data_IF_367459308599
#
_entry.id   IF_367459308599
#
_cell.length_a   1.000
_cell.length_b   1.000
_cell.length_c   1.000
_cell.angle_alpha   90.00
_cell.angle_beta   90.00
_cell.angle_gamma   90.00
#
_symmetry.space_group_name_H-M   'P 1'
#
loop_
_entity.id
_entity.type
_entity.pdbx_description
1 polymer ?
#
# COMPACT_ATOMS: atom_id res chain seq x y z
N UNK A 1 -21.68 -10.04 -33.71
CA UNK A 1 -21.04 -10.06 -32.27
C UNK A 1 -19.58 -11.37 -32.46
N UNK A 2 -18.68 -10.82 -31.97
CA UNK A 2 -17.66 -11.36 -32.15
C UNK A 2 -16.99 -11.69 -30.98
N UNK A 3 -16.75 -12.90 -30.06
CA UNK A 3 -16.50 -13.82 -29.01
C UNK A 3 -15.16 -13.73 -28.42
N UNK A 4 -14.22 -12.84 -28.51
CA UNK A 4 -12.99 -13.51 -28.25
C UNK A 4 -12.37 -14.16 -26.53
N UNK A 5 -11.83 -15.21 -26.79
CA UNK A 5 -11.91 -16.10 -25.82
C UNK A 5 -9.85 -16.04 -25.57
N UNK A 6 -9.54 -15.23 -24.31
CA UNK A 6 -8.11 -16.07 -23.65
C UNK A 6 -7.84 -16.89 -22.90
N UNK A 7 -6.73 -17.23 -22.80
CA UNK A 7 -6.16 -18.50 -22.04
C UNK A 7 -5.24 -18.05 -21.54
N UNK A 8 -5.32 -18.69 -20.12
CA UNK A 8 -3.75 -18.12 -18.92
C UNK A 8 -3.26 -19.76 -18.71
N UNK A 9 -2.24 -19.65 -19.08
CA UNK A 9 -1.39 -21.25 -18.71
C UNK A 9 -0.55 -21.47 -17.70
N UNK A 10 -0.45 -22.29 -17.18
CA UNK A 10 0.69 -22.56 -16.33
C UNK A 10 1.29 -23.87 -16.70
N UNK A 11 2.72 -23.81 -16.54
CA UNK A 11 3.56 -24.78 -17.24
C UNK A 11 4.86 -25.46 -15.99
N UNK A 12 4.56 -26.29 -15.32
CA UNK A 12 5.86 -27.06 -14.68
C UNK A 12 6.62 -28.25 -15.81
N UNK A 13 7.78 -27.81 -15.63
CA UNK A 13 8.40 -28.92 -16.45
C UNK A 13 8.68 -30.05 -15.39
N UNK A 14 8.53 -31.01 -15.78
CA UNK A 14 8.96 -32.33 -15.39
C UNK A 14 10.47 -32.76 -15.46
N UNK A 15 10.95 -32.49 -14.29
CA UNK A 15 13.08 -32.96 -14.15
C UNK A 15 12.87 -34.18 -13.10
N UNK A 16 13.94 -34.78 -13.18
CA UNK A 16 14.63 -35.89 -12.23
C UNK A 16 15.00 -35.04 -10.73
N UNK A 17 14.86 -33.91 -10.61
CA UNK A 17 14.55 -32.96 -9.10
C UNK A 17 13.16 -32.60 -8.95
N UNK A 18 12.37 -33.13 -9.95
CA UNK A 18 10.69 -33.02 -9.41
C UNK A 18 10.31 -34.37 -7.81
N UNK A 19 10.02 -33.59 -6.91
CA UNK A 19 9.96 -34.35 -5.66
C UNK A 19 8.40 -35.13 -5.92
N UNK A 20 7.43 -34.98 -6.25
CA UNK A 20 5.95 -35.89 -6.54
C UNK A 20 5.14 -35.35 -7.73
N UNK A 21 4.70 -36.24 -8.17
CA UNK A 21 3.42 -35.69 -9.02
C UNK A 21 2.02 -34.26 -8.69
N UNK A 22 2.05 -34.28 -7.05
CA UNK A 22 0.98 -33.41 -6.18
C UNK A 22 1.65 -32.05 -6.35
N UNK A 23 3.20 -32.36 -5.92
CA UNK A 23 4.10 -30.98 -6.09
C UNK A 23 4.01 -30.23 -7.85
N UNK A 24 4.24 -31.40 -8.69
CA UNK A 24 4.19 -30.70 -9.81
C UNK A 24 2.45 -30.63 -10.59
N UNK A 25 1.84 -30.83 -9.88
CA UNK A 25 0.30 -30.29 -10.03
C UNK A 25 0.10 -28.91 -9.40
N UNK A 26 0.57 -28.70 -8.51
CA UNK A 26 0.41 -27.17 -7.26
C UNK A 26 1.16 -26.57 -8.05
N UNK A 27 2.87 -26.61 -8.66
CA UNK A 27 3.47 -25.66 -8.93
C UNK A 27 2.84 -25.32 -10.80
N UNK A 28 2.33 -26.24 -11.66
CA UNK A 28 1.52 -25.85 -12.61
C UNK A 28 -0.07 -24.83 -12.13
N UNK A 29 -0.70 -25.35 -11.37
CA UNK A 29 -1.77 -24.48 -11.35
C UNK A 29 -1.03 -23.01 -10.44
N UNK A 30 -0.18 -22.98 -9.42
CA UNK A 30 -0.11 -21.58 -9.14
C UNK A 30 0.79 -20.91 -10.22
N UNK A 31 1.51 -21.32 -11.19
CA UNK A 31 1.81 -20.06 -12.38
C UNK A 31 0.68 -19.97 -12.93
N UNK A 32 -0.68 -21.10 -13.23
CA UNK A 32 -1.42 -20.44 -14.13
C UNK A 32 -2.38 -19.27 -13.28
N UNK A 33 -2.19 -19.28 -11.76
CA UNK A 33 -2.75 -17.82 -11.10
C UNK A 33 -1.89 -16.80 -11.18
N UNK A 34 -0.77 -16.79 -11.15
CA UNK A 34 0.49 -15.99 -11.89
C UNK A 34 0.14 -15.39 -13.24
N UNK A 35 -0.02 -16.00 -13.88
CA UNK A 35 -0.88 -16.11 -15.46
C UNK A 35 -2.06 -15.11 -15.80
N UNK A 36 -2.56 -15.53 -14.40
CA UNK A 36 -4.17 -14.51 -14.16
C UNK A 36 -4.14 -12.96 -13.70
N UNK A 37 -3.06 -13.28 -12.73
CA UNK A 37 -3.00 -11.76 -12.29
C UNK A 37 -1.96 -10.94 -12.78
N UNK A 38 -0.80 -11.35 -13.63
CA UNK A 38 -0.10 -10.63 -14.66
C UNK A 38 -0.76 -10.34 -15.79
N UNK A 39 -2.32 -10.02 -15.64
CA UNK A 39 -2.92 -9.51 -17.15
C UNK A 39 -3.24 -10.86 -17.87
N UNK A 40 -3.74 -11.97 -17.81
CA UNK A 40 -3.62 -13.15 -18.70
C UNK A 40 -3.31 -13.04 -19.60
N UNK A 41 -3.84 -13.94 -20.27
CA UNK A 41 -3.51 -14.30 -22.14
C UNK A 41 -1.88 -14.48 -22.28
N UNK A 42 -1.79 -15.43 -21.50
CA UNK A 42 -0.20 -15.67 -21.56
C UNK A 42 0.23 -17.43 -20.64
N UNK A 43 1.53 -17.49 -20.99
CA UNK A 43 2.39 -19.00 -20.51
C UNK A 43 2.88 -18.00 -19.05
N UNK A 44 2.87 -18.72 -18.27
CA UNK A 44 3.90 -18.65 -16.82
C UNK A 44 4.94 -20.01 -16.62
N UNK A 45 5.89 -20.09 -16.78
CA UNK A 45 6.83 -20.75 -16.31
C UNK A 45 7.07 -20.98 -14.97
N UNK A 46 7.05 -22.57 -14.59
CA UNK A 46 7.29 -22.66 -13.27
C UNK A 46 8.68 -22.74 -13.02
N UNK A 47 9.31 -21.70 -12.66
CA UNK A 47 11.00 -21.91 -12.17
C UNK A 47 10.98 -22.87 -11.16
N UNK A 48 11.77 -23.73 -10.83
CA UNK A 48 12.23 -24.02 -9.97
C UNK A 48 13.75 -22.96 -9.17
N UNK A 49 13.47 -22.13 -9.31
CA UNK A 49 14.44 -21.06 -8.76
C UNK A 49 14.24 -21.18 -7.11
N UNK A 50 15.68 -21.50 -6.52
CA UNK A 50 15.42 -21.71 -5.29
C UNK A 50 14.79 -20.67 -4.62
N UNK A 51 14.59 -19.32 -5.20
CA UNK A 51 14.37 -18.27 -4.48
C UNK A 51 12.58 -18.21 -4.13
N UNK A 52 11.84 -18.62 -5.34
CA UNK A 52 10.92 -18.71 -5.79
C UNK A 52 9.91 -20.03 -4.65
N UNK A 53 10.90 -20.73 -4.54
CA UNK A 53 10.12 -22.18 -3.28
C UNK A 53 10.82 -21.49 -2.16
N UNK A 54 11.66 -20.85 -1.98
CA UNK A 54 12.49 -20.04 -0.79
C UNK A 54 11.26 -19.10 -0.12
N UNK A 55 10.94 -18.34 -0.93
CA UNK A 55 9.47 -17.14 -1.20
C UNK A 55 8.29 -18.02 0.19
N UNK A 56 8.02 -19.06 -1.36
CA UNK A 56 6.89 -19.94 -1.01
C UNK A 56 7.06 -20.84 0.74
N UNK A 57 8.18 -21.07 0.94
CA UNK A 57 8.65 -21.61 2.15
C UNK A 57 8.49 -20.74 2.84
N UNK A 58 8.57 -19.40 3.08
CA UNK A 58 8.71 -18.27 3.85
C UNK A 58 6.94 -18.09 4.40
N UNK A 59 6.46 -17.99 2.88
CA UNK A 59 5.05 -17.37 2.89
C UNK A 59 3.92 -18.55 4.27
N UNK A 60 4.35 -20.06 3.77
CA UNK A 60 3.43 -21.04 4.74
C UNK A 60 4.10 -20.94 5.93
N UNK A 61 5.49 -21.00 5.96
CA UNK A 61 6.23 -20.70 7.72
C UNK A 61 5.43 -19.15 8.35
N UNK A 62 4.55 -18.06 7.82
CA UNK A 62 3.97 -17.63 8.23
C UNK A 62 2.72 -17.29 8.58
N UNK A 63 2.36 -18.19 7.47
CA UNK A 63 0.49 -18.62 7.53
C UNK A 63 0.78 -19.72 8.95
N UNK A 64 1.84 -20.34 9.35
CA UNK A 64 1.15 -21.32 10.61
C UNK A 64 1.64 -20.32 11.87
N UNK A 65 1.77 -18.95 11.91
CA UNK A 65 2.50 -18.16 12.60
C UNK A 65 1.73 -17.10 12.92
N UNK A 66 1.26 -16.60 11.80
CA UNK A 66 -0.18 -15.32 12.08
C UNK A 66 -0.77 -15.21 12.77
N UNK A 67 -1.71 -16.35 13.27
CA UNK A 67 -2.52 -16.30 14.31
C UNK A 67 -1.68 -16.01 15.72
N UNK A 68 -0.38 -16.38 15.51
CA UNK A 68 -0.17 -16.62 17.41
C UNK A 68 0.78 -14.84 17.57
N UNK A 69 1.22 -14.48 16.04
CA UNK A 69 1.78 -13.09 16.16
C UNK A 69 0.51 -12.00 16.40
N UNK A 70 -0.72 -11.94 15.70
CA UNK A 70 -2.44 -11.85 16.22
C UNK A 70 -2.38 -11.47 17.28
N UNK A 71 -2.34 -12.98 18.05
CA UNK A 71 -2.84 -12.74 19.86
C UNK A 71 -1.52 -12.38 20.76
N UNK A 72 -0.46 -12.41 20.51
CA UNK A 72 0.41 -12.59 21.63
C UNK A 72 1.36 -11.21 21.56
N UNK A 73 0.60 -10.01 21.08
CA UNK A 73 1.23 -8.89 20.37
C UNK A 73 2.54 -8.60 19.60
N UNK A 74 2.88 -9.60 19.01
CA UNK A 74 4.03 -9.56 17.89
C UNK A 74 4.34 -8.53 16.81
N UNK A 75 3.20 -7.37 16.44
CA UNK A 75 3.17 -6.44 15.89
C UNK A 75 3.31 -5.29 16.66
N UNK A 76 4.28 -4.30 15.58
CA UNK A 76 4.41 -2.71 16.19
C UNK A 76 4.17 -1.74 15.24
N UNK A 77 3.90 -1.02 15.45
CA UNK A 77 3.20 0.66 14.53
C UNK A 77 5.29 0.96 14.18
N UNK A 78 4.85 1.53 12.92
CA UNK A 78 6.31 2.62 12.94
C UNK A 78 5.27 3.86 12.12
N UNK A 79 6.37 4.21 11.34
CA UNK A 79 6.17 6.22 10.85
C UNK A 79 7.21 6.03 9.87
N UNK A 80 6.94 6.74 8.84
CA UNK A 80 7.62 7.91 8.11
C UNK A 80 6.81 8.79 7.60
N UNK A 81 7.81 9.87 7.16
CA UNK A 81 7.12 11.06 7.06
C UNK A 81 7.18 11.54 6.09
N UNK A 82 5.96 12.02 5.45
CA UNK A 82 5.72 12.56 4.23
C UNK A 82 5.68 14.27 4.28
N UNK A 83 6.80 14.62 3.02
CA UNK A 83 7.09 16.11 3.38
C UNK A 83 6.51 16.70 2.28
N UNK A 84 5.77 18.12 2.67
CA UNK A 84 5.37 18.90 1.65
C UNK A 84 6.39 19.96 0.59
N UNK A 85 6.56 19.67 -0.12
CA UNK A 85 7.70 20.06 -1.52
C UNK A 85 7.36 21.57 -1.50
N UNK A 86 8.20 22.19 -2.34
CA UNK A 86 7.91 23.77 -2.96
C UNK A 86 7.17 24.56 -1.83
N UNK A 87 7.06 24.89 -0.66
CA UNK A 87 6.29 25.16 0.33
C UNK A 87 7.00 26.45 0.52
N UNK A 88 6.11 27.58 -0.07
CA UNK A 88 6.50 29.43 0.25
C UNK A 88 7.15 29.91 1.78
N UNK A 89 7.98 30.30 1.88
CA UNK A 89 8.75 30.67 3.29
C UNK A 89 7.42 31.31 4.21
N UNK A 90 7.48 30.33 4.93
CA UNK A 90 6.04 31.24 6.30
C UNK A 90 4.69 30.61 6.00
N UNK A 91 4.85 29.39 5.09
CA UNK A 91 3.69 28.34 5.33
C UNK A 91 3.91 27.50 6.18
N UNK A 92 2.34 27.21 6.62
CA UNK A 92 2.71 26.38 8.10
C UNK A 92 3.40 24.82 7.23
N UNK A 93 4.05 24.26 7.93
CA UNK A 93 4.28 22.76 7.85
C UNK A 93 3.27 21.39 8.00
N UNK A 94 2.79 21.40 6.64
CA UNK A 94 1.57 19.88 7.03
C UNK A 94 2.47 19.25 6.96
N UNK A 95 2.96 18.60 8.48
CA UNK A 95 3.32 17.07 8.52
C UNK A 95 2.46 16.40 8.14
N UNK A 96 2.51 15.20 7.68
CA UNK A 96 1.87 13.57 7.26
C UNK A 96 3.03 12.79 7.69
N UNK A 97 2.36 11.89 8.15
CA UNK A 97 2.92 10.45 8.35
C UNK A 97 2.23 9.16 7.95
N UNK A 98 2.55 8.54 6.93
CA UNK A 98 2.09 7.25 6.25
C UNK A 98 2.70 6.19 7.75
N UNK A 99 1.75 5.27 8.26
CA UNK A 99 1.90 4.59 9.14
C UNK A 99 2.64 2.98 8.69
N UNK A 100 2.97 2.37 8.98
CA UNK A 100 3.77 1.06 8.46
C UNK A 100 4.18 0.17 9.74
N UNK A 101 3.58 -1.36 9.06
CA UNK A 101 3.17 -2.35 10.37
C UNK A 101 4.59 -2.48 10.14
N UNK A 102 4.64 -2.82 11.56
CA UNK A 102 5.84 -3.77 11.99
C UNK A 102 5.99 -4.95 12.50
N UNK A 103 7.21 -5.99 12.80
CA UNK A 103 7.04 -7.24 13.56
C UNK A 103 7.77 -6.57 14.60
N UNK A 104 7.27 -7.20 15.95
CA UNK A 104 8.23 -6.93 17.03
C UNK A 104 9.40 -8.10 17.00
N UNK A 105 10.49 -7.68 17.44
CA UNK A 105 11.74 -8.50 17.09
C UNK A 105 11.97 -9.19 18.99
N UNK A 106 12.63 -10.25 19.16
CA UNK A 106 13.24 -11.16 20.31
C UNK A 106 15.01 -11.25 19.32
N UNK A 107 14.82 -11.58 18.32
CA UNK A 107 15.95 -12.21 17.85
C UNK A 107 16.60 -11.77 16.42
N UNK A 108 17.93 -12.01 16.05
CA UNK A 108 18.54 -11.25 15.11
C UNK A 108 18.34 -11.50 13.29
N UNK A 109 17.11 -12.30 13.20
CA UNK A 109 16.78 -12.72 11.99
C UNK A 109 15.23 -12.27 11.36
N UNK A 110 15.09 -10.80 11.54
CA UNK A 110 13.62 -10.68 10.54
C UNK A 110 13.53 -11.51 9.79
N UNK A 111 12.08 -12.07 9.74
CA UNK A 111 11.95 -12.32 8.41
C UNK A 111 11.11 -11.07 7.50
N UNK A 112 11.04 -10.74 6.46
CA UNK A 112 10.22 -10.04 5.38
C UNK A 112 8.55 -9.12 5.89
N UNK A 113 8.41 -8.16 6.51
CA UNK A 113 7.26 -7.91 6.23
C UNK A 113 6.39 -7.73 5.47
N UNK A 114 7.00 -7.86 3.52
CA UNK A 114 6.19 -7.89 2.90
C UNK A 114 5.62 -9.39 2.30
N UNK A 115 7.15 -10.60 3.39
CA UNK A 115 6.27 -12.13 3.48
C UNK A 115 5.08 -11.90 4.38
N UNK A 116 5.02 -11.46 5.04
CA UNK A 116 4.37 -11.72 6.45
C UNK A 116 2.77 -11.14 6.03
N UNK A 117 2.99 -9.97 5.11
CA UNK A 117 1.50 -9.30 4.41
C UNK A 117 1.22 -9.82 3.18
N UNK A 118 2.10 -10.78 2.65
CA UNK A 118 1.79 -11.70 1.41
C UNK A 118 1.28 -12.75 1.99
N UNK A 119 1.78 -13.71 2.86
CA UNK A 119 1.14 -14.49 3.74
C UNK A 119 -0.46 -14.34 4.31
N UNK A 120 -0.54 -13.31 5.04
CA UNK A 120 -1.92 -12.62 5.90
C UNK A 120 -2.76 -12.61 4.62
N UNK A 121 -2.73 -12.45 3.29
CA UNK A 121 -3.28 -12.15 2.20
C UNK A 121 -3.58 -13.66 1.92
N UNK A 122 -2.96 -14.81 1.79
CA UNK A 122 -2.95 -15.78 1.07
C UNK A 122 -3.89 -16.66 2.55
N UNK A 123 -3.73 -16.17 3.67
CA UNK A 123 -4.47 -16.85 4.31
C UNK A 123 -6.12 -16.63 5.04
N UNK A 124 -6.12 -15.32 4.01
CA UNK A 124 -7.52 -14.32 4.14
C UNK A 124 -7.75 -13.58 6.19
N UNK A 125 -6.32 -13.72 6.22
CA UNK A 125 -6.00 -12.51 7.55
C UNK A 125 -6.19 -11.33 7.97
N UNK A 126 -5.24 -10.70 6.26
CA UNK A 126 -4.83 -8.89 6.14
C UNK A 126 -6.12 -8.50 6.59
N UNK A 127 -7.59 -8.70 6.59
CA UNK A 127 -8.24 -7.82 7.37
C UNK A 127 -8.69 -8.01 8.76
N UNK A 128 -7.95 -8.64 9.34
CA UNK A 128 -8.07 -9.04 10.48
C UNK A 128 -6.23 -7.97 11.43
N UNK A 129 -5.47 -7.50 10.19
CA UNK A 129 -4.26 -6.87 10.48
C UNK A 129 -4.49 -5.64 10.34
N UNK A 130 -5.48 -4.91 9.56
CA UNK A 130 -6.02 -3.81 9.07
C UNK A 130 -6.74 -3.06 10.10
N UNK A 131 -8.28 -4.15 10.57
CA UNK A 131 -8.52 -3.93 12.25
C UNK A 131 -7.37 -3.77 13.23
N UNK A 132 -6.51 -4.43 13.61
CA UNK A 132 -5.41 -4.23 14.53
C UNK A 132 -4.88 -2.80 14.46
N UNK A 133 -4.54 -2.67 13.17
CA UNK A 133 -3.86 -1.40 12.73
C UNK A 133 -4.54 -0.11 13.21
N UNK A 134 -5.72 0.08 12.49
CA UNK A 134 -6.38 1.13 12.72
C UNK A 134 -6.80 1.04 14.18
N UNK A 135 -7.34 0.59 14.93
CA UNK A 135 -7.59 0.42 16.52
C UNK A 135 -6.19 0.68 17.34
N UNK A 136 -5.05 0.30 16.68
CA UNK A 136 -3.86 0.75 17.36
C UNK A 136 -3.16 2.06 17.07
N UNK A 137 -3.48 2.26 16.12
CA UNK A 137 -3.13 3.90 15.78
C UNK A 137 -3.86 4.81 16.76
N UNK A 138 -5.61 4.76 16.13
CA UNK A 138 -6.65 5.32 16.88
C UNK A 138 -6.16 5.48 18.55
N UNK A 139 -5.67 4.63 19.13
CA UNK A 139 -5.29 4.17 20.60
C UNK A 139 -4.62 4.75 20.86
N UNK A 140 -3.27 4.90 20.08
CA UNK A 140 -1.75 5.83 19.82
C UNK A 140 -2.36 7.31 20.32
N UNK A 141 -3.15 7.84 19.20
CA UNK A 141 -3.24 8.79 19.13
C UNK A 141 -4.45 9.68 20.37
N UNK A 142 -4.99 9.34 20.62
CA UNK A 142 -5.88 9.26 21.83
C UNK A 142 -5.18 9.14 22.97
N UNK A 143 -4.35 8.67 23.45
CA UNK A 143 -3.39 8.29 24.47
C UNK A 143 -1.84 9.66 24.55
N UNK A 144 -1.72 9.99 22.92
CA UNK A 144 -1.00 11.04 22.77
C UNK A 144 -1.45 11.96 22.36
N UNK A 145 -2.54 13.04 22.68
CA UNK A 145 -2.94 14.13 21.65
C UNK A 145 -2.28 15.34 21.16
N UNK A 146 -1.62 15.33 22.25
CA UNK A 146 -0.28 16.30 21.89
C UNK A 146 0.59 16.01 20.68
N UNK A 147 0.35 14.95 20.23
CA UNK A 147 0.87 15.02 18.53
C UNK A 147 0.33 15.73 17.39
N UNK A 148 -0.61 16.02 17.55
CA UNK A 148 -1.88 16.76 16.99
C UNK A 148 -1.23 18.00 16.72
N UNK A 149 -0.33 18.68 17.76
CA UNK A 149 -0.23 19.88 18.03
C UNK A 149 0.71 20.08 16.99
N UNK A 150 1.97 19.16 16.38
CA UNK A 150 2.80 18.89 15.39
C UNK A 150 2.53 17.94 14.29
N UNK A 151 2.20 17.47 14.05
CA UNK A 151 1.15 16.74 13.54
C UNK A 151 -0.21 17.19 12.41
N UNK A 152 -0.05 16.81 10.98
CA UNK A 152 -1.44 16.88 10.68
C UNK A 152 -2.26 16.06 10.48
N UNK A 153 -1.35 14.76 10.14
CA UNK A 153 -2.58 13.66 9.32
C UNK A 153 -1.82 12.38 9.39
N UNK A 154 -2.34 11.70 9.70
CA UNK A 154 -1.54 9.65 9.83
C UNK A 154 -2.31 9.02 9.07
N UNK A 155 -1.31 8.63 7.41
CA UNK A 155 -2.40 7.90 6.52
C UNK A 155 -2.00 6.36 7.12
N UNK A 156 -3.09 5.40 6.76
CA UNK A 156 -3.15 4.36 6.92
C UNK A 156 -3.62 3.17 6.09
N UNK A 157 -2.69 2.41 5.60
CA UNK A 157 -3.00 1.56 4.63
C UNK A 157 -4.08 0.15 5.11
N UNK A 158 -4.99 0.24 3.97
CA UNK A 158 -6.30 -0.57 3.88
C UNK A 158 -6.01 -1.37 3.06
N UNK A 159 -5.86 -2.70 2.85
CA UNK A 159 -6.55 -3.79 1.77
C UNK A 159 -7.57 -4.11 1.06
N UNK A 160 -7.86 -4.60 0.11
CA UNK A 160 -8.73 -4.53 -0.78
C UNK A 160 -9.38 -5.50 -0.28
N UNK A 161 -9.36 -6.45 0.97
CA UNK A 161 -10.73 -7.25 1.62
C UNK A 161 -10.79 -6.73 2.57
N UNK A 162 -10.45 -5.48 3.20
CA UNK A 162 -11.16 -4.35 4.09
C UNK A 162 -12.18 -3.31 3.83
N UNK A 163 -11.76 -3.24 2.16
CA UNK A 163 -12.82 -2.26 1.29
C UNK A 163 -14.00 -2.72 0.93
N UNK A 164 -14.21 -4.60 0.98
CA UNK A 164 -15.67 -4.83 0.89
C UNK A 164 -15.51 -5.75 1.31
N UNK A 165 -15.33 -4.95 3.19
CA UNK A 165 -16.78 -5.99 3.89
C UNK A 165 -17.26 -4.58 4.51
N UNK A 166 -18.39 -4.70 4.47
CA UNK A 166 -19.22 -3.66 5.21
C UNK A 166 -19.12 -3.50 6.60
N UNK A 167 -18.79 -4.50 7.41
CA UNK A 167 -18.94 -4.18 8.82
C UNK A 167 -17.10 -3.62 9.01
N UNK A 168 -16.26 -3.51 8.41
CA UNK A 168 -15.37 -2.69 8.15
C UNK A 168 -15.76 -1.21 8.26
N UNK A 169 -16.76 -0.79 8.01
CA UNK A 169 -17.02 0.86 7.48
C UNK A 169 -17.45 0.77 9.47
N UNK A 170 -18.83 0.42 10.02
CA UNK A 170 -19.19 0.29 11.39
C UNK A 170 -17.75 0.51 12.22
N UNK A 171 -17.23 -0.73 11.95
CA UNK A 171 -15.96 -0.16 12.94
C UNK A 171 -14.85 0.44 12.94
N UNK A 172 -15.20 0.56 12.07
CA UNK A 172 -13.57 2.37 11.79
C UNK A 172 -14.40 3.80 12.69
N UNK A 173 -15.63 3.70 12.06
CA UNK A 173 -16.53 4.64 12.82
C UNK A 173 -16.54 4.32 14.10
N UNK A 174 -16.73 3.58 14.79
CA UNK A 174 -16.51 3.01 16.11
C UNK A 174 -15.28 3.16 16.82
N UNK A 175 -14.58 3.10 16.19
CA UNK A 175 -13.04 3.02 16.59
C UNK A 175 -12.73 4.38 16.90
N UNK A 176 -13.10 5.70 16.10
CA UNK A 176 -12.90 7.19 15.72
C UNK A 176 -13.79 7.35 16.97
N UNK A 177 -14.61 6.70 16.92
CA UNK A 177 -15.89 7.52 18.01
C UNK A 177 -15.49 7.09 19.69
N UNK A 178 -15.02 6.04 19.89
CA UNK A 178 -14.53 5.39 20.79
C UNK A 178 -13.38 5.96 21.48
N UNK A 179 -12.09 6.47 20.57
CA UNK A 179 -11.01 6.78 20.82
C UNK A 179 -10.92 8.80 20.43
N UNK A 180 -11.97 9.23 20.65
CA UNK A 180 -12.27 10.65 19.95
C UNK A 180 -11.24 11.47 19.49
N UNK A 181 -10.99 10.59 18.23
CA UNK A 181 -9.66 10.93 17.51
C UNK A 181 -10.57 11.91 15.99
N UNK A 182 -9.92 13.25 16.33
CA UNK A 182 -10.45 14.07 15.11
C UNK A 182 -10.17 13.03 13.89
N UNK A 183 -11.38 13.07 12.82
CA UNK A 183 -11.18 12.44 11.76
C UNK A 183 -10.34 12.99 11.03
N UNK A 184 -9.90 14.22 10.47
CA UNK A 184 -9.61 15.12 9.75
C UNK A 184 -8.46 14.92 10.00
N UNK A 185 -7.69 14.00 11.07
CA UNK A 185 -6.02 13.50 10.90
C UNK A 185 -6.11 12.61 10.44
N UNK A 186 -7.09 11.92 10.08
CA UNK A 186 -6.52 10.80 9.54
C UNK A 186 -7.26 10.68 8.03
N UNK A 187 -5.73 9.89 6.89
CA UNK A 187 -6.00 9.60 6.12
C UNK A 187 -5.75 8.28 5.38
N UNK A 188 -6.75 7.30 4.93
CA UNK A 188 -6.81 6.01 4.23
C UNK A 188 -6.09 5.69 3.30
N UNK A 189 -5.16 4.70 2.60
CA UNK A 189 -4.92 4.79 1.54
C UNK A 189 -4.99 3.04 1.42
N UNK A 190 -5.30 3.17 -0.27
CA UNK A 190 -5.88 2.27 -1.06
C UNK A 190 -4.73 2.08 -2.34
N UNK A 191 -4.30 0.44 -2.74
CA UNK A 191 -3.56 0.38 -3.21
C UNK A 191 -4.57 0.86 -4.85
N UNK A 192 -3.83 1.12 -6.03
CA UNK A 192 -4.50 1.25 -7.33
C UNK A 192 -5.47 -0.13 -7.69
N UNK A 193 -4.58 -1.23 -7.47
CA UNK A 193 -5.24 -2.69 -7.86
C UNK A 193 -6.51 -3.43 -6.68
N UNK A 194 -6.28 -2.89 -5.61
CA UNK A 194 -7.72 -2.57 -4.48
C UNK A 194 -8.77 -2.12 -4.94
N UNK A 195 -8.61 -0.95 -5.26
CA UNK A 195 -9.51 -0.05 -5.65
C UNK A 195 -10.21 -0.13 -7.10
N UNK A 196 -9.37 -1.32 -7.78
CA UNK A 196 -9.83 -1.32 -9.19
C UNK A 196 -10.49 -2.71 -9.07
N UNK A 197 -10.34 -3.68 -8.52
CA UNK A 197 -11.24 -5.24 -8.45
C UNK A 197 -12.32 -4.58 -7.92
N UNK A 198 -13.35 -3.79 -7.27
CA UNK A 198 -14.65 -3.34 -7.05
C UNK A 198 -14.55 -1.59 -6.78
N UNK A 199 -14.41 -1.11 -7.96
CA UNK A 199 -14.32 -0.08 -7.92
C UNK A 199 -15.60 1.13 -7.50
N UNK A 200 -16.76 0.33 -7.42
CA UNK A 200 -18.39 0.80 -6.73
C UNK A 200 -18.43 0.54 -5.50
N UNK A 201 -17.57 -0.74 -4.62
CA UNK A 201 -17.69 -1.06 -3.20
C UNK A 201 -16.48 -0.05 -2.47
N UNK A 202 -15.69 0.90 -3.24
CA UNK A 202 -14.41 1.31 -2.98
C UNK A 202 -14.69 2.79 -2.92
N UNK A 203 -15.21 3.38 -4.05
CA UNK A 203 -16.35 4.47 -4.08
C UNK A 203 -17.45 4.67 -2.45
N UNK A 204 -18.08 3.52 -3.13
CA UNK A 204 -19.17 4.08 -1.68
C UNK A 204 -18.51 3.94 -0.20
N UNK A 205 -17.21 3.01 -0.13
CA UNK A 205 -16.79 3.18 1.45
C UNK A 205 -15.85 4.47 1.74
N UNK A 206 -14.99 4.68 0.58
CA UNK A 206 -14.33 6.43 0.63
C UNK A 206 -15.34 7.30 0.54
N UNK A 207 -16.74 7.53 0.16
CA UNK A 207 -18.05 9.03 0.20
C UNK A 207 -17.94 8.54 1.56
N UNK A 208 -18.29 7.34 2.63
CA UNK A 208 -18.77 6.93 3.33
C UNK A 208 -18.32 7.31 4.65
N UNK A 209 -16.79 6.61 4.46
CA UNK A 209 -15.70 7.26 5.79
C UNK A 209 -15.15 9.19 5.68
N UNK A 210 -15.37 9.41 4.09
CA UNK A 210 -15.18 11.20 4.09
C UNK A 210 -16.05 11.44 4.71
N UNK A 211 -17.18 11.07 4.56
CA UNK A 211 -18.29 12.16 5.35
C UNK A 211 -18.13 12.81 6.95
N UNK A 212 -17.12 11.85 7.54
CA UNK A 212 -16.95 11.89 8.83
C UNK A 212 -15.62 12.84 8.88
N UNK A 213 -14.82 13.38 7.84
CA UNK A 213 -13.77 14.04 7.39
C UNK A 213 -12.46 13.57 7.64
N UNK A 214 -12.06 11.97 7.68
CA UNK A 214 -10.87 11.60 6.55
C UNK A 214 -10.65 12.21 5.36
N UNK A 215 -9.52 11.85 5.19
CA UNK A 215 -8.86 11.99 3.93
C UNK A 215 -8.20 10.69 3.25
N UNK A 216 -8.44 10.37 2.07
CA UNK A 216 -7.93 9.25 1.11
C UNK A 216 -7.00 9.26 0.23
N UNK A 217 -6.14 8.23 0.05
CA UNK A 217 -5.38 8.35 -1.03
C UNK A 217 -5.19 7.34 -1.74
N UNK A 218 -4.85 6.70 -3.32
CA UNK A 218 -4.65 6.13 -3.91
C UNK A 218 -3.12 6.36 -4.31
N UNK A 219 -2.32 5.03 -4.05
CA UNK A 219 -1.13 4.41 -3.62
C UNK A 219 -0.92 3.64 -4.98
N UNK A 220 0.34 3.53 -5.18
CA UNK A 220 0.81 2.94 -6.78
C UNK A 220 0.70 3.05 -7.77
N UNK A 221 0.19 4.72 -7.74
CA UNK A 221 -0.43 4.34 -9.02
C UNK A 221 0.40 4.71 -10.33
N UNK A 222 -0.11 4.17 -11.19
CA UNK A 222 1.11 3.84 -12.38
C UNK A 222 1.54 2.90 -12.39
N UNK A 223 1.62 1.51 -11.68
CA UNK A 223 2.22 0.64 -11.55
C UNK A 223 1.49 -0.34 -12.71
N UNK A 224 0.26 -0.46 -12.93
CA UNK A 224 -1.01 -1.14 -13.18
C UNK A 224 -1.06 -0.64 -14.65
N UNK A 225 -2.46 -1.64 -14.74
CA UNK A 225 -3.20 -1.23 -16.20
C UNK A 225 -3.95 0.09 -15.95
N UNK A 226 -3.07 0.85 -15.51
CA UNK A 226 -3.63 2.51 -14.75
C UNK A 226 -4.35 3.48 -15.85
N UNK A 227 -5.43 3.43 -15.37
CA UNK A 227 -6.40 4.34 -16.26
C UNK A 227 -7.04 5.77 -15.54
N UNK A 228 -6.44 6.73 -16.02
CA UNK A 228 -7.27 8.03 -15.31
C UNK A 228 -8.78 8.19 -15.09
N UNK A 229 -9.30 7.14 -16.10
CA UNK A 229 -10.75 6.69 -15.51
C UNK A 229 -10.98 6.79 -13.58
N UNK A 230 -10.25 5.50 -13.38
CA UNK A 230 -10.13 5.23 -12.18
C UNK A 230 -9.82 6.50 -10.85
N UNK A 231 -9.14 7.64 -11.60
CA UNK A 231 -8.95 8.58 -10.65
C UNK A 231 -9.89 9.39 -11.10
N UNK A 232 -10.86 9.46 -11.71
CA UNK A 232 -12.01 10.25 -11.87
C UNK A 232 -13.06 9.51 -10.91
N UNK A 233 -13.23 8.33 -11.02
CA UNK A 233 -14.36 8.01 -10.57
C UNK A 233 -14.08 7.37 -8.87
N UNK A 234 -13.25 7.37 -8.41
CA UNK A 234 -12.64 7.04 -6.92
C UNK A 234 -12.16 8.44 -6.15
N UNK A 235 -13.17 9.05 -5.54
CA UNK A 235 -12.95 10.29 -4.51
C UNK A 235 -12.22 10.63 -3.66
N UNK A 236 -10.79 10.16 -3.94
CA UNK A 236 -9.91 9.93 -3.17
C UNK A 236 -8.93 11.28 -3.23
N UNK A 237 -8.18 12.13 -2.11
CA UNK A 237 -7.72 13.71 -1.58
C UNK A 237 -6.32 13.65 -2.27
N UNK A 238 -5.24 12.92 -2.41
CA UNK A 238 -4.42 12.23 -2.43
C UNK A 238 -4.22 11.17 -3.53
N UNK A 239 -2.86 11.10 -4.35
CA UNK A 239 -2.67 10.51 -5.56
C UNK A 239 -0.85 10.34 -5.20
N UNK A 240 -0.55 8.76 -4.76
CA UNK A 240 0.67 8.47 -5.07
C UNK A 240 1.40 8.26 -6.04
N UNK A 241 2.48 8.86 -6.65
CA UNK A 241 3.13 7.80 -7.67
C UNK A 241 4.21 6.90 -7.09
N UNK A 242 3.79 6.09 -8.34
CA UNK A 242 4.87 4.58 -7.60
C UNK A 242 6.43 5.37 -7.37
N UNK A 243 7.50 4.16 -6.68
CA UNK A 243 8.77 4.87 -6.76
C UNK A 243 9.58 4.63 -7.96
N UNK A 244 9.02 3.87 -9.00
CA UNK A 244 9.50 2.73 -10.58
C UNK A 244 9.25 4.41 -11.63
N UNK A 245 8.44 5.40 -11.56
CA UNK A 245 8.94 6.69 -12.04
C UNK A 245 10.03 7.56 -11.24
N UNK A 246 10.07 7.59 -9.80
CA UNK A 246 10.59 8.45 -8.91
C UNK A 246 12.40 8.23 -9.10
N UNK A 247 12.70 6.37 -9.05
CA UNK A 247 14.05 6.67 -8.34
C UNK A 247 14.73 7.07 -9.70
N UNK A 248 14.50 6.64 -11.08
CA UNK A 248 14.95 7.36 -11.96
C UNK A 248 14.82 8.66 -12.66
N UNK A 249 14.21 9.31 -12.32
CA UNK A 249 13.31 11.08 -12.72
C UNK A 249 14.18 12.14 -13.12
N UNK A 250 15.81 11.52 -12.83
CA UNK A 250 17.01 13.21 -12.94
C UNK A 250 17.46 12.55 -14.55
N UNK A 251 17.39 11.56 -14.78
CA UNK A 251 18.08 11.27 -16.03
C UNK A 251 17.40 10.37 -16.58
N UNK A 252 15.60 10.25 -16.80
CA UNK A 252 15.23 9.81 -17.69
C UNK A 252 13.67 10.40 -18.28
N UNK A 253 14.01 10.91 -18.90
CA UNK A 253 13.32 12.29 -19.64
C UNK A 253 11.53 11.55 -19.62
N UNK A 254 11.55 9.98 -19.91
CA UNK A 254 9.87 8.89 -20.07
C UNK A 254 9.71 9.44 -18.61
N UNK A 255 10.62 8.82 -17.78
CA UNK A 255 9.72 8.96 -16.32
C UNK A 255 9.24 10.50 -15.51
N UNK A 256 10.15 11.55 -16.10
CA UNK A 256 10.01 12.73 -16.09
C UNK A 256 8.33 13.41 -16.62
N UNK A 257 8.49 13.12 -17.90
CA UNK A 257 7.05 13.35 -19.00
C UNK A 257 5.75 12.76 -18.14
N UNK A 258 6.30 11.27 -17.43
CA UNK A 258 5.10 10.20 -16.82
C UNK A 258 4.82 10.89 -15.70
N UNK A 259 5.78 11.30 -14.64
CA UNK A 259 5.16 12.06 -13.48
C UNK A 259 4.72 13.24 -13.50
N UNK A 260 5.11 14.07 -14.62
CA UNK A 260 4.68 15.46 -15.06
C UNK A 260 3.17 15.45 -15.37
N UNK A 261 3.19 14.32 -16.33
CA UNK A 261 1.24 13.99 -16.80
C UNK A 261 0.47 13.91 -16.01
N UNK A 262 1.12 12.68 -14.85
CA UNK A 262 -0.02 12.39 -13.82
C UNK A 262 0.06 13.49 -12.91
N UNK A 263 0.93 14.09 -12.48
CA UNK A 263 0.32 15.58 -11.90
C UNK A 263 -0.55 16.34 -12.33
N UNK A 264 0.04 16.77 -13.48
CA UNK A 264 -0.78 17.80 -13.64
C UNK A 264 -2.56 17.36 -14.25
N UNK A 265 -2.36 16.20 -14.62
CA UNK A 265 -4.13 15.92 -14.58
C UNK A 265 -4.30 15.68 -12.98
N UNK A 266 -4.16 15.11 -11.90
CA UNK A 266 -4.34 14.86 -10.58
C UNK A 266 -4.60 15.83 -10.19
N UNK A 267 -3.61 17.61 -10.23
CA UNK A 267 -3.83 18.80 -10.18
C UNK A 267 -5.90 19.19 -10.55
N UNK A 268 -5.30 19.11 -12.05
CA UNK A 268 -6.76 19.48 -12.68
C UNK A 268 -8.47 18.98 -11.81
N UNK A 269 -7.60 17.47 -11.53
CA UNK A 269 -9.22 17.12 -11.22
C UNK A 269 -9.13 17.22 -9.63
N UNK A 270 -8.59 18.06 -8.56
CA UNK A 270 -8.35 18.41 -7.36
C UNK A 270 -8.04 17.72 -6.52
N UNK A 271 -6.98 17.03 -7.17
CA UNK A 271 -6.26 16.10 -6.19
C UNK A 271 -4.58 16.79 -5.60
N UNK A 272 -4.31 16.17 -4.49
CA UNK A 272 -2.89 16.47 -4.28
C UNK A 272 -1.69 15.14 -4.76
N UNK A 273 -0.81 15.68 -4.89
CA UNK A 273 0.31 14.65 -5.18
C UNK A 273 1.67 14.32 -4.43
N UNK A 274 1.60 13.02 -3.89
CA UNK A 274 2.72 12.38 -3.18
C UNK A 274 3.74 12.02 -4.46
N UNK A 275 5.22 11.87 -3.97
CA UNK A 275 6.32 11.20 -4.49
C UNK A 275 6.84 10.45 -3.78
N UNK A 276 7.09 9.04 -3.63
CA UNK A 276 7.40 8.07 -3.08
C UNK A 276 8.99 7.47 -3.46
N UNK A 277 9.56 7.10 -2.77
CA UNK A 277 11.21 6.67 -3.03
C UNK A 277 11.90 7.65 -3.13
N UNK A 278 11.79 8.86 -2.49
CA UNK A 278 12.71 10.22 -3.28
C UNK A 278 13.51 10.28 -2.30
N UNK A 279 15.03 9.33 -2.54
CA UNK A 279 16.42 9.42 -2.05
C UNK A 279 17.42 10.77 -1.81
N UNK A 280 17.26 11.45 -2.65
CA UNK A 280 18.20 12.62 -1.78
C UNK A 280 17.35 13.63 -3.11
N UNK A 281 18.06 15.16 -2.71
CA UNK A 281 17.77 16.47 -3.09
C UNK A 281 17.77 16.55 -4.35
N UNK A 282 18.38 15.96 -5.14
CA UNK A 282 18.30 16.22 -7.09
C UNK A 282 17.02 15.66 -7.17
N UNK A 283 16.24 14.58 -7.09
CA UNK A 283 15.15 14.24 -6.62
C UNK A 283 13.80 15.05 -6.31
N UNK A 284 14.25 15.60 -5.26
CA UNK A 284 13.47 16.46 -5.02
C UNK A 284 12.91 17.96 -5.48
N UNK A 285 14.15 18.57 -6.22
CA UNK A 285 14.05 19.52 -7.23
C UNK A 285 13.69 19.20 -8.54
N UNK A 286 13.55 17.93 -8.98
CA UNK A 286 12.89 17.70 -10.23
C UNK A 286 11.43 17.54 -9.82
N UNK A 287 10.75 17.34 -8.65
CA UNK A 287 9.99 16.96 -8.57
C UNK A 287 8.98 18.56 -8.40
N UNK A 288 10.25 19.35 -7.17
CA UNK A 288 9.25 20.73 -7.26
C UNK A 288 9.30 21.20 -8.33
N UNK A 289 10.26 21.11 -9.33
CA UNK A 289 10.05 21.37 -10.57
C UNK A 289 8.59 21.42 -11.35
N UNK A 290 8.39 19.97 -11.58
CA UNK A 290 7.09 19.47 -11.90
C UNK A 290 5.41 19.89 -11.46
N UNK A 291 5.76 20.84 -9.89
CA UNK A 291 4.62 21.30 -9.17
C UNK A 291 4.41 20.07 -8.23
N UNK A 292 5.12 18.69 -8.26
CA UNK A 292 4.37 17.99 -7.16
C UNK A 292 4.28 18.31 -5.47
N UNK A 293 3.45 18.35 -4.93
CA UNK A 293 2.89 18.60 -3.30
C UNK A 293 3.61 17.63 -2.41
N UNK A 294 3.76 16.89 -2.34
CA UNK A 294 4.56 16.36 -1.41
C UNK A 294 5.72 15.35 -1.82
N UNK A 295 6.67 14.72 -1.05
CA UNK A 295 7.30 13.89 -1.35
C UNK A 295 7.95 12.85 -0.03
N UNK A 296 8.58 11.57 -0.04
CA UNK A 296 8.35 10.72 0.58
C UNK A 296 9.39 9.71 0.48
N UNK A 297 10.26 9.26 1.06
CA UNK A 297 11.79 8.10 1.15
C UNK A 297 12.56 8.50 1.91
N UNK A 298 13.64 7.95 1.76
CA UNK A 298 14.79 7.95 2.97
C UNK A 298 15.48 9.11 2.48
N UNK A 299 15.56 9.76 1.54
CA UNK A 299 16.04 10.92 1.17
C UNK A 299 15.85 12.17 2.35
N UNK A 300 14.21 11.92 2.37
CA UNK A 300 13.33 12.78 3.16
C UNK A 300 13.32 12.50 5.06
N UNK A 301 12.92 11.16 5.21
CA UNK A 301 13.18 10.23 6.35
C UNK A 301 12.86 8.98 6.34
N UNK A 302 13.48 8.19 6.88
CA UNK A 302 13.56 6.83 7.53
C UNK A 302 12.52 6.16 8.44
N UNK A 303 11.78 4.92 8.15
CA UNK A 303 10.71 4.50 8.91
C UNK A 303 11.17 4.89 10.29
N UNK A 304 10.39 4.98 11.36
CA UNK A 304 11.04 4.75 12.47
C UNK A 304 10.16 4.26 13.91
N UNK A 305 10.21 3.84 14.50
CA UNK A 305 8.90 3.70 15.55
C UNK A 305 7.93 4.87 16.12
N UNK A 306 6.72 4.66 15.91
CA UNK A 306 5.92 5.59 16.15
C UNK A 306 5.77 6.27 17.74
N UNK A 307 6.25 5.75 18.54
CA UNK A 307 6.39 6.14 19.92
C UNK A 307 7.96 7.25 19.94
N UNK A 308 8.34 7.40 18.97
CA UNK A 308 9.45 8.11 18.81
C UNK A 308 9.06 9.72 17.90
N UNK A 309 7.60 9.74 17.54
CA UNK A 309 6.91 10.98 17.78
C UNK A 309 6.66 12.03 18.78
N UNK A 310 6.90 11.53 20.31
CA UNK A 310 6.22 11.61 21.48
C UNK A 310 8.24 12.39 22.00
#
# INVERSE_FOLDING_TARGET
HQTSVSVSLGLAQVTEHSEDISSLMQAAESSCDIAKQTGGNRLQLFYASNAKLSQRKGIISWVTKIDDILDNDGLELRCQRIQPIGTAPGEIEHVHYEILLGLKSDRENLPSIQEFIEAAEYSNRIGHIDRWVVKTVLKWISENEQVLDIVNAFSINLSGKSLSDEKFIDFVLEQIEENNVPAECLCFEITETAGVENLSDAAYFINTIKDTGCGFSLDDFGSGMSSYAYLRDLPVDYLKIDGMFIKNIVNSDSDYAVVKSITEVAHFMGKRVIAEYVENDEIVNVLNKIGVDFAQGFGIDKPHLIEELI
#
